data_IF_366115959459
#
_entry.id   IF_366115959459
#
_cell.length_a   1.000
_cell.length_b   1.000
_cell.length_c   1.000
_cell.angle_alpha   90.00
_cell.angle_beta   90.00
_cell.angle_gamma   90.00
#
_symmetry.space_group_name_H-M   'P 1'
#
loop_
_entity.id
_entity.type
_entity.pdbx_description
1 polymer ?
#
# COMPACT_ATOMS: atom_id res chain seq x y z
N UNK A 1 -24.34 15.43 0.66
CA UNK A 1 -23.60 14.79 0.33
C UNK A 1 -22.76 13.98 0.86
N UNK A 2 -22.28 12.63 1.60
CA UNK A 2 -21.68 11.70 2.39
C UNK A 2 -20.59 12.30 2.37
N UNK A 3 -19.26 13.18 2.64
CA UNK A 3 -17.67 13.06 2.04
C UNK A 3 -17.29 12.00 2.11
N UNK A 4 -17.90 10.58 3.19
CA UNK A 4 -17.13 9.37 2.95
C UNK A 4 -17.45 8.81 1.91
N UNK A 5 -18.42 8.83 1.60
CA UNK A 5 -19.14 8.46 0.40
C UNK A 5 -18.36 8.81 -1.07
N UNK A 6 -18.03 10.27 -1.17
CA UNK A 6 -17.37 10.30 -2.16
C UNK A 6 -15.67 10.26 -2.26
N UNK A 7 -15.02 10.04 -0.74
CA UNK A 7 -13.46 9.46 -0.28
C UNK A 7 -13.39 8.05 -1.24
N UNK A 8 -14.53 7.04 -0.74
CA UNK A 8 -14.88 6.01 -1.41
C UNK A 8 -14.57 5.76 -2.52
N UNK A 9 -15.36 6.77 -3.81
CA UNK A 9 -15.83 6.63 -4.94
C UNK A 9 -14.86 7.26 -5.68
N UNK A 10 -13.43 7.77 -5.49
CA UNK A 10 -12.19 8.05 -5.76
C UNK A 10 -11.54 6.59 -6.11
N UNK A 11 -11.54 6.01 -5.06
CA UNK A 11 -10.91 4.53 -5.37
C UNK A 11 -11.25 3.99 -6.44
N UNK A 12 -11.84 4.12 -7.73
CA UNK A 12 -12.07 3.56 -8.37
C UNK A 12 -11.76 4.26 -9.47
N UNK A 13 -11.02 5.08 -9.33
CA UNK A 13 -9.95 5.88 -10.38
C UNK A 13 -8.93 6.27 -9.56
N UNK A 14 -8.65 5.85 -8.73
CA UNK A 14 -7.13 6.44 -8.52
C UNK A 14 -5.62 6.16 -9.46
N UNK A 15 -4.80 6.88 -9.62
CA UNK A 15 -3.63 7.14 -10.11
C UNK A 15 -2.25 5.94 -10.10
N UNK A 16 -2.64 5.23 -11.36
CA UNK A 16 -1.81 3.98 -11.41
C UNK A 16 -0.03 4.78 -11.75
N UNK A 17 0.93 4.59 -10.47
CA UNK A 17 1.98 4.61 -10.94
C UNK A 17 2.77 4.05 -12.32
N UNK A 18 1.82 3.22 -12.65
CA UNK A 18 2.96 1.88 -13.19
C UNK A 18 2.53 2.68 -15.30
N UNK A 19 3.35 2.72 -16.04
CA UNK A 19 3.26 2.55 -17.04
C UNK A 19 2.98 0.72 -17.70
N UNK A 20 2.21 0.32 -16.85
CA UNK A 20 2.43 -1.47 -16.95
C UNK A 20 1.05 -1.67 -18.21
N UNK A 21 0.82 -0.46 -19.11
CA UNK A 21 -0.18 -0.27 -20.15
C UNK A 21 1.32 -0.94 -21.40
N UNK A 22 2.60 -0.28 -21.11
CA UNK A 22 2.85 -0.80 -22.61
C UNK A 22 3.79 -1.70 -22.46
N UNK A 23 3.83 -2.82 -21.08
CA UNK A 23 4.41 -3.85 -20.89
C UNK A 23 3.37 -4.61 -21.08
N UNK A 24 1.78 -4.87 -20.93
CA UNK A 24 0.50 -5.10 -21.24
C UNK A 24 0.57 -5.36 -22.82
N UNK A 25 0.67 -4.36 -23.59
CA UNK A 25 0.70 -4.14 -24.96
C UNK A 25 1.71 -4.97 -25.66
N UNK A 26 2.67 -5.21 -24.91
CA UNK A 26 4.20 -5.63 -25.53
C UNK A 26 3.78 -7.27 -25.59
N UNK A 27 2.85 -7.70 -24.03
CA UNK A 27 2.81 -9.27 -23.95
C UNK A 27 1.38 -9.27 -24.87
N UNK A 28 0.65 -8.91 -25.22
CA UNK A 28 -0.80 -9.18 -25.95
C UNK A 28 -0.48 -9.26 -27.38
N UNK A 29 0.90 -8.63 -27.88
CA UNK A 29 1.83 -8.67 -29.20
C UNK A 29 2.58 -9.82 -28.90
N UNK A 30 3.21 -10.51 -28.19
CA UNK A 30 4.27 -11.78 -28.15
C UNK A 30 3.28 -12.71 -27.74
N UNK A 31 3.47 -13.98 -28.03
CA UNK A 31 2.69 -15.08 -27.45
C UNK A 31 4.24 -15.62 -26.65
N UNK A 32 5.16 -15.51 -26.70
CA UNK A 32 6.56 -15.71 -25.48
C UNK A 32 6.73 -14.72 -24.60
N UNK A 33 5.86 -13.86 -24.35
CA UNK A 33 6.18 -12.51 -23.56
C UNK A 33 6.86 -12.74 -21.90
N UNK A 34 7.24 -12.10 -21.15
CA UNK A 34 7.76 -12.23 -20.13
C UNK A 34 6.84 -12.02 -18.28
N UNK A 35 6.07 -13.18 -18.34
CA UNK A 35 5.07 -12.56 -17.65
C UNK A 35 5.39 -12.18 -16.35
N UNK A 36 6.75 -12.54 -15.73
CA UNK A 36 6.68 -12.65 -14.84
C UNK A 36 7.47 -10.65 -14.55
N UNK A 37 7.55 -10.13 -15.71
CA UNK A 37 7.96 -8.40 -16.20
C UNK A 37 6.47 -7.92 -15.13
N UNK A 38 5.60 -7.91 -16.12
CA UNK A 38 4.08 -7.89 -15.83
C UNK A 38 3.72 -8.32 -14.17
N UNK A 39 3.93 -8.81 -13.75
CA UNK A 39 3.79 -9.41 -12.35
C UNK A 39 4.40 -8.76 -10.92
N UNK A 40 5.55 -8.28 -11.73
CA UNK A 40 6.48 -7.45 -11.03
C UNK A 40 6.25 -6.05 -11.43
N UNK A 41 5.66 -5.75 -12.02
CA UNK A 41 4.76 -3.99 -11.92
C UNK A 41 4.18 -3.93 -11.85
N UNK A 42 2.91 -4.56 -11.81
CA UNK A 42 1.46 -4.60 -11.01
C UNK A 42 2.01 -5.04 -9.23
N UNK A 43 2.63 -5.67 -9.31
CA UNK A 43 3.16 -5.76 -7.41
C UNK A 43 3.79 -4.62 -6.91
N UNK A 44 4.00 -3.45 -8.19
CA UNK A 44 4.84 -2.86 -7.06
C UNK A 44 3.86 -1.20 -7.19
N UNK A 45 2.28 -2.00 -8.02
CA UNK A 45 1.52 -1.00 -8.10
C UNK A 45 0.67 -0.74 -7.34
N UNK A 46 -0.18 -0.08 -6.20
CA UNK A 46 -1.18 -0.49 -5.27
C UNK A 46 -2.30 -0.65 -5.86
N UNK A 47 -2.53 0.60 -6.79
CA UNK A 47 -4.28 0.29 -7.82
C UNK A 47 -4.24 -1.16 -8.37
N UNK A 48 -3.12 -1.25 -8.82
CA UNK A 48 -3.44 -2.44 -9.97
C UNK A 48 -3.54 -3.92 -8.74
N UNK A 49 -2.87 -3.82 -8.20
CA UNK A 49 -2.12 -5.03 -6.88
C UNK A 49 -3.27 -5.12 -6.67
N UNK A 50 -4.30 -3.97 -5.96
CA UNK A 50 -5.38 -4.09 -5.13
C UNK A 50 -6.62 -4.59 -6.24
N UNK A 51 -6.81 -4.02 -7.57
CA UNK A 51 -7.58 -4.45 -8.21
C UNK A 51 -7.74 -6.46 -9.13
N UNK A 52 -6.63 -6.40 -9.16
CA UNK A 52 -6.36 -7.45 -9.52
C UNK A 52 -6.57 -8.23 -8.27
N UNK A 53 -6.54 -8.70 -7.27
CA UNK A 53 -6.15 -9.43 -6.21
C UNK A 53 -7.87 -9.26 -5.78
N UNK A 54 -8.83 -8.37 -6.16
CA UNK A 54 -10.14 -8.14 -5.72
C UNK A 54 -10.57 -8.75 -6.86
N UNK A 55 -10.21 -8.78 -7.87
CA UNK A 55 -10.63 -9.84 -9.12
C UNK A 55 -10.57 -11.59 -8.79
N UNK A 56 -9.41 -11.40 -8.19
CA UNK A 56 -9.60 -13.31 -8.37
C UNK A 56 -9.93 -13.39 -6.64
N UNK A 57 -10.51 -12.69 -5.96
CA UNK A 57 -11.18 -12.92 -4.97
C UNK A 57 -12.53 -12.85 -5.21
N UNK A 58 -13.38 -12.19 -6.17
CA UNK A 58 -14.65 -12.00 -6.84
C UNK A 58 -15.25 -13.76 -6.69
N UNK A 59 -16.57 -13.53 -6.42
CA UNK A 59 -17.47 -14.78 -6.38
C UNK A 59 -17.15 -15.73 -7.91
N UNK A 60 -16.50 -15.12 -9.22
CA UNK A 60 -16.48 -15.82 -10.53
C UNK A 60 -14.89 -16.46 -10.37
N UNK A 61 -13.89 -15.71 -9.88
CA UNK A 61 -13.08 -16.47 -9.96
C UNK A 61 -12.70 -17.29 -8.76
N UNK A 62 -12.88 -17.17 -6.79
CA UNK A 62 -12.22 -17.32 -5.83
C UNK A 62 -12.23 -18.79 -5.76
N UNK A 63 -13.89 -19.14 -6.56
CA UNK A 63 -13.49 -21.14 -6.68
C UNK A 63 -14.03 -21.52 -4.97
N UNK A 64 -14.09 -20.53 -3.75
CA UNK A 64 -14.09 -21.20 -2.56
C UNK A 64 -12.80 -20.90 -1.95
N UNK A 65 -11.98 -20.35 -2.12
CA UNK A 65 -10.40 -20.23 -2.02
C UNK A 65 -10.22 -18.42 -1.39
N UNK A 66 -9.83 -17.88 -0.72
CA UNK A 66 -8.97 -16.59 -0.83
C UNK A 66 -7.67 -16.43 -1.50
N UNK A 67 -7.15 -15.85 -2.04
CA UNK A 67 -5.69 -15.35 -2.52
C UNK A 67 -5.39 -13.65 -1.95
N UNK A 68 -4.28 -14.33 -1.68
CA UNK A 68 -3.83 -13.14 -0.68
C UNK A 68 -2.16 -12.54 -1.02
N UNK A 69 -2.29 -13.13 -2.58
CA UNK A 69 -0.95 -12.67 -2.65
C UNK A 69 -0.98 -12.30 -5.09
N UNK A 70 0.01 -11.33 -5.07
CA UNK A 70 -0.63 -10.77 -6.48
C UNK A 70 -0.56 -11.68 -7.69
N UNK A 71 0.77 -12.36 -7.50
CA UNK A 71 1.18 -13.41 -8.68
C UNK A 71 0.22 -14.52 -8.87
N UNK A 72 -0.40 -15.30 -7.64
CA UNK A 72 -1.54 -15.88 -7.84
C UNK A 72 -2.57 -15.38 -8.23
N UNK A 73 -3.15 -13.51 -7.89
CA UNK A 73 -4.40 -13.47 -8.87
C UNK A 73 -4.08 -13.32 -9.93
N UNK A 74 -3.23 -12.51 -10.42
CA UNK A 74 -2.62 -12.98 -11.66
C UNK A 74 -2.76 -14.40 -12.80
N UNK A 75 -2.12 -15.46 -12.05
CA UNK A 75 -2.43 -17.17 -12.83
C UNK A 75 -3.85 -17.06 -12.81
N UNK A 76 -4.74 -17.12 -11.59
CA UNK A 76 -6.27 -17.04 -11.26
C UNK A 76 -7.15 -16.43 -12.14
N UNK A 77 -7.23 -15.12 -12.74
CA UNK A 77 -7.57 -14.21 -13.68
C UNK A 77 -7.03 -14.70 -14.93
N UNK A 78 -5.78 -14.67 -15.00
CA UNK A 78 -5.71 -15.13 -16.44
C UNK A 78 -5.52 -13.69 -17.22
N UNK A 79 -4.66 -13.86 -18.54
CA UNK A 79 -4.16 -12.76 -19.01
C UNK A 79 -5.23 -12.12 -19.95
N UNK A 80 -6.34 -12.32 -20.63
CA UNK A 80 -7.54 -11.63 -21.21
C UNK A 80 -7.99 -10.90 -20.40
N UNK A 81 -8.49 -11.47 -18.65
CA UNK A 81 -9.04 -10.74 -17.98
C UNK A 81 -8.46 -9.95 -17.63
N UNK A 82 -7.09 -9.95 -16.99
CA UNK A 82 -6.22 -8.97 -16.66
C UNK A 82 -6.18 -7.77 -17.68
N UNK A 83 -5.79 -8.21 -18.79
CA UNK A 83 -5.54 -6.77 -19.95
C UNK A 83 -6.67 -6.02 -19.97
N UNK A 84 -7.98 -6.91 -20.06
CA UNK A 84 -9.23 -5.91 -19.27
C UNK A 84 -9.33 -4.80 -18.65
N UNK A 85 -8.73 -5.16 -17.03
CA UNK A 85 -9.08 -4.76 -15.56
C UNK A 85 -7.86 -3.64 -16.01
N UNK A 86 -6.48 -3.59 -16.90
CA UNK A 86 -5.40 -2.62 -16.95
C UNK A 86 -6.08 -1.70 -17.94
N UNK A 87 -6.60 -2.00 -19.04
CA UNK A 87 -6.87 -1.13 -20.11
C UNK A 87 -8.04 -0.52 -19.84
N UNK A 88 -9.29 -0.86 -18.80
CA UNK A 88 -10.42 -0.57 -18.05
C UNK A 88 -9.74 0.54 -17.45
N UNK A 89 -8.87 0.08 -16.40
CA UNK A 89 -8.10 0.99 -15.03
C UNK A 89 -7.65 2.40 -15.90
N UNK A 90 -6.58 2.19 -16.97
CA UNK A 90 -6.19 3.34 -17.73
C UNK A 90 -7.27 4.37 -18.34
N UNK A 91 -8.40 3.71 -18.81
CA UNK A 91 -9.60 4.59 -19.36
C UNK A 91 -9.98 5.35 -18.47
N UNK A 92 -10.12 4.89 -16.97
CA UNK A 92 -11.14 5.34 -15.84
C UNK A 92 -10.00 7.42 -15.41
N UNK A 93 -8.79 6.25 -15.78
CA UNK A 93 -7.74 7.46 -14.83
C UNK A 93 -7.71 8.62 -16.07
N UNK A 94 -7.83 8.35 -17.48
CA UNK A 94 -7.74 9.07 -18.54
C UNK A 94 -8.97 10.31 -18.80
N UNK A 95 -10.13 9.76 -18.03
CA UNK A 95 -11.54 10.55 -17.47
C UNK A 95 -11.14 11.74 -16.74
N UNK A 96 -10.34 11.88 -15.50
CA UNK A 96 -10.09 12.76 -15.08
C UNK A 96 -8.72 13.64 -15.12
N UNK A 97 -9.08 14.85 -14.70
CA UNK A 97 -7.89 15.69 -14.57
C UNK A 97 -7.20 15.48 -13.40
N UNK A 98 -6.79 14.36 -13.46
CA UNK A 98 -5.91 13.36 -12.56
C UNK A 98 -4.59 13.94 -12.41
N UNK A 99 -3.50 14.56 -11.61
CA UNK A 99 -2.09 14.59 -11.46
C UNK A 99 -1.25 13.75 -11.73
N UNK A 100 -1.14 12.49 -12.70
CA UNK A 100 -0.14 11.66 -12.58
C UNK A 100 1.17 11.93 -13.06
N UNK A 101 1.22 13.28 -12.17
CA UNK A 101 3.42 13.42 -12.60
C UNK A 101 3.77 14.24 -11.39
N UNK A 102 2.86 14.66 -10.09
CA UNK A 102 3.47 15.47 -9.45
C UNK A 102 4.78 14.23 -8.50
N UNK A 103 5.26 15.02 -8.19
CA UNK A 103 6.79 14.53 -7.49
C UNK A 103 6.01 13.99 -5.86
N UNK A 104 4.99 14.82 -5.36
CA UNK A 104 4.72 13.66 -3.99
C UNK A 104 4.05 12.75 -4.45
N UNK A 105 3.26 12.32 -5.59
CA UNK A 105 2.54 10.73 -5.70
C UNK A 105 4.14 9.72 -6.35
N UNK A 106 4.45 10.52 -6.84
CA UNK A 106 5.45 9.60 -7.16
C UNK A 106 6.49 9.15 -5.59
N UNK A 107 6.89 10.47 -4.53
CA UNK A 107 6.81 9.66 -3.58
C UNK A 107 6.07 8.99 -2.69
N UNK A 108 5.22 9.30 -2.58
CA UNK A 108 3.39 8.37 -1.91
C UNK A 108 4.03 6.96 -2.11
N UNK A 109 4.11 6.67 -3.57
CA UNK A 109 4.23 5.25 -4.20
C UNK A 109 6.12 4.97 -3.80
N UNK A 110 6.93 5.53 -3.81
CA UNK A 110 8.16 4.68 -3.32
C UNK A 110 8.38 4.75 -2.21
N UNK A 111 7.23 5.56 -1.62
CA UNK A 111 6.42 4.72 0.28
C UNK A 111 6.05 3.99 0.29
N UNK A 112 4.86 3.55 -0.59
CA UNK A 112 4.19 2.20 -0.23
C UNK A 112 5.20 1.10 -0.52
N UNK A 113 5.53 0.81 -1.50
CA UNK A 113 6.83 -0.15 -1.77
C UNK A 113 7.87 0.00 -1.01
N UNK A 114 8.39 0.69 -0.42
CA UNK A 114 9.63 0.56 0.58
C UNK A 114 8.86 -0.07 1.97
N UNK A 115 7.61 0.10 2.40
CA UNK A 115 6.82 -0.53 3.75
C UNK A 115 6.35 -1.95 3.28
N UNK A 116 5.99 -2.28 1.83
CA UNK A 116 5.79 -3.54 1.29
C UNK A 116 7.13 -4.71 1.80
N UNK A 117 7.89 -3.97 0.99
CA UNK A 117 9.37 -4.92 1.08
C UNK A 117 9.94 -4.55 2.38
N UNK A 118 9.55 -3.75 3.39
CA UNK A 118 10.21 -4.19 4.73
C UNK A 118 9.31 -5.03 5.41
N UNK A 119 7.72 -4.63 5.56
CA UNK A 119 7.41 -5.94 5.86
C UNK A 119 7.23 -7.42 6.11
N UNK A 120 7.50 -7.35 4.63
CA UNK A 120 8.30 -8.91 3.86
C UNK A 120 9.28 -9.32 4.95
N UNK A 121 10.23 -8.43 4.87
CA UNK A 121 11.44 -8.90 5.23
C UNK A 121 11.27 -9.33 6.72
N UNK A 122 10.87 -8.18 7.09
CA UNK A 122 10.56 -8.19 8.68
C UNK A 122 10.27 -9.65 9.11
N UNK A 123 9.19 -10.51 8.54
CA UNK A 123 8.43 -11.17 8.61
C UNK A 123 9.52 -13.01 8.40
N UNK A 124 10.49 -12.35 8.30
CA UNK A 124 11.75 -13.43 7.99
C UNK A 124 12.64 -13.44 9.11
N UNK A 125 12.51 -12.39 10.20
CA UNK A 125 13.19 -12.02 11.20
C UNK A 125 12.47 -12.19 12.54
N UNK A 126 10.81 -12.39 12.55
CA UNK A 126 9.89 -12.77 13.20
C UNK A 126 9.60 -14.25 13.08
N UNK A 127 8.92 -14.84 14.10
CA UNK A 127 7.63 -15.68 14.40
C UNK A 127 6.49 -15.44 13.71
N UNK A 128 6.15 -14.56 12.39
CA UNK A 128 4.71 -13.80 12.13
C UNK A 128 4.63 -14.72 10.97
N UNK A 129 3.79 -15.13 10.59
CA UNK A 129 3.12 -15.71 9.33
C UNK A 129 3.03 -14.67 8.36
N UNK A 130 2.75 -15.41 7.24
CA UNK A 130 1.81 -14.58 6.13
C UNK A 130 2.54 -13.18 5.19
N UNK A 131 3.99 -13.78 5.00
CA UNK A 131 4.99 -12.93 4.25
C UNK A 131 4.00 -11.93 3.03
N UNK A 132 3.46 -12.96 2.45
CA UNK A 132 3.02 -12.45 0.86
C UNK A 132 1.50 -11.66 1.51
N UNK A 133 1.12 -11.42 2.58
CA UNK A 133 -0.16 -10.00 3.24
C UNK A 133 0.73 -9.43 3.44
N UNK A 134 1.90 -10.06 4.21
CA UNK A 134 2.63 -8.55 4.84
C UNK A 134 2.85 -7.28 3.51
N UNK A 135 3.77 -8.01 2.75
CA UNK A 135 3.70 -7.11 0.80
C UNK A 135 2.28 -6.83 0.41
N UNK A 136 1.32 -7.66 0.43
CA UNK A 136 0.58 -6.43 0.24
C UNK A 136 -0.24 -5.49 0.81
N UNK A 137 -0.11 -5.75 2.12
CA UNK A 137 -0.69 -5.03 3.03
C UNK A 137 0.31 -3.92 3.09
N UNK A 138 1.21 -3.93 3.12
CA UNK A 138 2.57 -2.83 3.01
C UNK A 138 2.49 -1.71 2.09
N UNK A 139 1.96 -2.37 0.80
CA UNK A 139 1.75 -1.64 -0.73
C UNK A 139 0.55 -1.03 -0.52
N UNK A 140 -0.57 -1.02 0.40
CA UNK A 140 -1.97 -0.65 0.51
C UNK A 140 -1.94 0.04 1.17
N UNK A 141 -0.99 -0.28 2.43
CA UNK A 141 -1.92 0.67 3.98
C UNK A 141 -2.51 2.13 4.02
N UNK A 142 -1.24 3.06 2.87
CA UNK A 142 -1.98 4.03 3.01
C UNK A 142 -3.22 4.65 1.69
N UNK A 143 -3.80 3.52 1.19
CA UNK A 143 -4.94 3.65 0.16
C UNK A 143 -5.65 4.75 0.70
N UNK A 144 -6.45 5.12 1.96
CA UNK A 144 -6.82 5.82 2.20
C UNK A 144 -6.22 7.28 1.91
N UNK A 145 -5.38 7.59 2.29
CA UNK A 145 -4.48 8.90 2.08
C UNK A 145 -4.82 9.00 0.63
N UNK A 146 -4.37 8.03 -0.46
CA UNK A 146 -4.71 8.42 -1.62
C UNK A 146 -6.19 8.75 -1.94
N UNK A 147 -7.43 8.28 -1.80
CA UNK A 147 -8.08 8.68 -1.62
C UNK A 147 -8.47 10.54 -1.29
N UNK A 148 -8.01 10.55 -0.24
CA UNK A 148 -7.77 12.36 0.36
C UNK A 148 -7.10 12.72 -0.58
N UNK A 149 -6.10 12.35 -1.01
CA UNK A 149 -4.99 13.25 -1.81
C UNK A 149 -6.07 13.98 -3.04
N UNK A 150 -6.10 12.38 -3.85
CA UNK A 150 -6.99 12.27 -5.33
C UNK A 150 -7.97 13.34 -4.79
N UNK A 151 -9.37 13.61 -4.13
CA UNK A 151 -10.54 14.40 -3.57
C UNK A 151 -9.85 15.23 -3.17
N UNK A 152 -9.19 15.92 -2.23
CA UNK A 152 -9.15 17.15 -1.33
C UNK A 152 -7.29 17.43 -1.35
N UNK A 153 -6.61 17.76 -2.58
CA UNK A 153 -5.41 17.53 -2.55
C UNK A 153 -4.38 18.69 -1.50
N UNK A 154 -5.62 19.90 -1.91
CA UNK A 154 -4.97 21.20 -1.64
C UNK A 154 -4.80 21.33 0.14
N UNK A 155 -6.30 20.38 0.87
CA UNK A 155 -6.63 20.28 1.85
C UNK A 155 -5.50 19.51 2.80
N UNK A 156 -5.40 18.38 1.70
CA UNK A 156 -4.31 17.15 2.60
C UNK A 156 -3.12 18.00 2.62
N UNK A 157 -2.81 18.56 1.52
CA UNK A 157 -0.90 19.07 1.19
C UNK A 157 -1.27 20.14 2.86
N UNK A 158 -2.18 21.17 2.79
CA UNK A 158 -2.31 21.60 4.48
C UNK A 158 -1.97 20.88 5.35
N UNK A 159 -2.73 20.34 5.48
CA UNK A 159 -2.89 18.97 7.00
C UNK A 159 -1.35 18.37 7.04
N UNK A 160 -0.65 17.94 6.06
CA UNK A 160 0.94 17.46 5.95
C UNK A 160 1.63 18.59 6.33
N UNK A 161 1.89 19.87 6.43
CA UNK A 161 2.37 20.77 6.74
C UNK A 161 2.28 21.32 8.51
N UNK A 162 0.93 20.70 8.89
CA UNK A 162 0.51 20.60 10.47
C UNK A 162 1.41 19.46 10.97
N UNK A 163 1.15 18.05 10.26
CA UNK A 163 2.20 16.94 10.85
C UNK A 163 3.78 17.08 10.61
N UNK A 164 4.29 18.07 9.51
CA UNK A 164 5.68 18.50 9.76
C UNK A 164 6.09 19.65 11.12
N UNK A 165 5.29 19.81 11.44
CA UNK A 165 5.09 21.12 12.86
C UNK A 165 4.79 20.04 14.28
N UNK A 166 4.64 18.55 14.06
CA UNK A 166 4.45 17.63 15.07
C UNK A 166 2.74 17.43 16.00
N UNK A 167 2.04 17.75 14.88
CA UNK A 167 0.93 17.39 15.19
C UNK A 167 0.10 15.83 14.64
N UNK A 168 -0.41 15.08 15.16
CA UNK A 168 -0.93 14.15 15.20
C UNK A 168 -2.03 13.75 13.92
N UNK A 169 -1.31 12.94 12.94
CA UNK A 169 -2.22 13.27 11.58
C UNK A 169 -3.77 12.76 11.51
N UNK A 170 -3.60 11.46 12.48
CA UNK A 170 -4.90 10.30 12.87
C UNK A 170 -6.00 11.71 13.41
N UNK A 171 -5.64 12.33 14.23
CA UNK A 171 -6.48 13.60 14.72
C UNK A 171 -6.73 14.56 13.47
N UNK A 172 -5.67 15.00 12.94
CA UNK A 172 -6.23 15.99 11.97
C UNK A 172 -7.24 16.04 10.94
N UNK A 173 -7.13 14.21 10.04
CA UNK A 173 -7.96 13.83 9.49
C UNK A 173 -9.11 13.53 9.82
N UNK A 174 -9.48 13.13 11.20
CA UNK A 174 -10.58 12.92 11.70
C UNK A 174 -11.83 14.29 11.88
N UNK A 175 -10.81 14.96 12.43
CA UNK A 175 -10.96 16.83 12.49
C UNK A 175 -11.49 17.09 10.81
N UNK A 176 -10.63 17.17 10.29
CA UNK A 176 -10.93 17.39 8.70
C UNK A 176 -12.14 16.70 8.05
N UNK A 177 -12.08 15.65 8.05
CA UNK A 177 -13.27 14.44 7.11
C UNK A 177 -14.33 13.41 8.54
N UNK A 178 -14.15 13.57 9.22
CA UNK A 178 -14.83 12.73 10.40
C UNK A 178 -14.21 10.90 10.12
N UNK A 179 -12.91 10.79 9.50
CA UNK A 179 -12.10 9.47 9.37
C UNK A 179 -11.32 9.44 9.23
N UNK A 180 -9.92 8.38 9.79
CA UNK A 180 -8.24 8.75 9.09
C UNK A 180 -8.24 7.70 8.35
N UNK A 181 -7.43 8.38 7.78
CA UNK A 181 -6.94 7.24 6.56
C UNK A 181 -6.67 5.41 6.68
N UNK A 182 -6.80 4.97 7.86
CA UNK A 182 -6.55 3.59 8.33
C UNK A 182 -8.05 3.19 8.06
N UNK A 183 -8.48 3.88 8.79
CA UNK A 183 -10.54 3.39 8.47
C UNK A 183 -11.21 3.67 6.93
N UNK A 184 -10.64 4.59 6.73
CA UNK A 184 -11.01 4.88 5.01
C UNK A 184 -10.37 3.68 4.21
N UNK A 185 -8.84 3.44 4.45
CA UNK A 185 -8.34 2.26 3.77
C UNK A 185 -9.07 0.74 4.35
N UNK A 186 -8.89 0.79 5.02
CA UNK A 186 -9.87 -0.40 5.81
C UNK A 186 -11.04 -0.39 4.48
N UNK A 187 -12.37 0.64 4.39
CA UNK A 187 -13.16 0.68 3.73
C UNK A 187 -13.21 0.30 2.08
N UNK A 188 -12.19 1.16 1.90
CA UNK A 188 -11.35 0.74 0.20
C UNK A 188 -11.30 -0.75 0.29
N UNK A 189 -10.75 -1.47 0.81
CA UNK A 189 -9.83 -2.69 1.02
C UNK A 189 -11.64 -3.61 1.07
N UNK A 190 -12.43 -3.29 1.38
CA UNK A 190 -13.53 -4.06 1.41
C UNK A 190 -14.42 -3.67 0.21
N UNK A 191 -14.29 -2.26 -0.04
CA UNK A 191 -14.97 -2.00 -1.39
C UNK A 191 -14.32 -3.26 -2.45
N UNK A 192 -13.02 -3.34 -2.66
CA UNK A 192 -11.83 -3.99 -3.60
C UNK A 192 -12.12 -5.36 -3.24
N UNK A 193 -12.93 -5.97 -1.82
CA UNK A 193 -12.74 -7.25 -1.74
C UNK A 193 -11.33 -7.93 -1.51
N UNK A 194 -10.89 -7.12 -0.98
CA UNK A 194 -9.30 -7.32 -0.43
C UNK A 194 -9.78 -8.62 0.86
N UNK A 195 -8.76 -9.61 0.61
CA UNK A 195 -8.75 -10.64 1.80
C UNK A 195 -8.79 -9.97 3.29
N UNK A 196 -9.54 -10.81 4.00
CA UNK A 196 -9.88 -10.00 5.67
C UNK A 196 -8.77 -9.80 6.16
N UNK A 197 -7.56 -10.60 6.40
CA UNK A 197 -6.50 -10.27 7.53
C UNK A 197 -5.90 -8.57 6.31
N UNK A 198 -5.90 -8.83 5.15
CA UNK A 198 -4.93 -7.45 4.43
C UNK A 198 -5.88 -6.59 5.11
N UNK A 199 -7.36 -6.01 4.83
CA UNK A 199 -8.18 -5.38 5.47
C UNK A 199 -7.96 -5.19 6.81
N UNK A 200 -7.81 -5.67 7.87
CA UNK A 200 -7.69 -5.51 9.36
C UNK A 200 -6.12 -4.86 9.30
N UNK A 201 -4.93 -5.25 8.56
CA UNK A 201 -3.72 -4.55 8.85
C UNK A 201 -3.91 -3.78 8.15
N UNK A 202 -4.38 -2.95 7.22
CA UNK A 202 -4.13 -1.72 6.54
C UNK A 202 -5.10 -0.98 7.63
N UNK A 203 -6.21 -0.97 8.72
CA UNK A 203 -7.08 -0.63 9.61
C UNK A 203 -6.11 -0.21 11.16
N UNK A 204 -5.23 -1.42 10.99
CA UNK A 204 -4.58 -1.33 12.35
C UNK A 204 -3.12 -0.95 12.40
N UNK A 205 -2.75 -0.81 11.83
CA UNK A 205 -1.20 -0.76 11.22
C UNK A 205 -0.60 0.85 11.90
N UNK A 206 -1.64 1.71 11.80
CA UNK A 206 -1.22 2.98 13.27
C UNK A 206 -1.52 2.76 14.74
N UNK A 207 -2.22 1.37 14.89
CA UNK A 207 -3.66 0.65 15.95
C UNK A 207 -2.88 -0.28 16.51
N UNK A 208 -1.86 -0.82 16.67
CA UNK A 208 -1.11 -2.04 16.72
C UNK A 208 -1.71 -2.07 18.56
N UNK A 209 -1.28 -0.81 19.43
CA UNK A 209 -1.69 -0.59 20.58
C UNK A 209 -2.84 -0.75 21.25
N UNK A 210 -4.33 -1.05 20.09
CA UNK A 210 -5.18 -0.47 20.63
C UNK A 210 -6.11 -2.47 20.03
N UNK A 211 -5.73 -2.84 18.74
CA UNK A 211 -5.94 -4.19 18.73
C UNK A 211 -6.10 -5.34 20.08
N UNK A 212 -6.90 -6.22 19.71
CA UNK A 212 -6.94 -7.45 20.52
C UNK A 212 -5.91 -8.24 20.56
N UNK A 213 -5.09 -8.52 21.97
CA UNK A 213 -4.10 -9.48 22.16
C UNK A 213 -3.86 -10.48 21.16
N UNK A 214 -5.34 -11.15 21.53
CA UNK A 214 -5.55 -12.30 21.00
C UNK A 214 -5.93 -12.40 19.33
N UNK A 215 -6.09 -10.78 18.85
CA UNK A 215 -6.61 -10.50 17.33
C UNK A 215 -5.18 -11.66 16.28
N UNK A 216 -6.32 -12.44 15.11
CA UNK A 216 -5.65 -13.42 14.42
C UNK A 216 -4.50 -12.42 13.37
N UNK A 217 -5.01 -11.17 13.33
CA UNK A 217 -4.13 -9.88 12.73
C UNK A 217 -3.55 -8.93 13.27
N UNK A 218 -3.44 -9.14 14.45
CA UNK A 218 -2.28 -8.36 15.30
C UNK A 218 -0.80 -8.76 14.98
N UNK A 219 -0.54 -9.43 14.79
CA UNK A 219 0.57 -9.88 14.02
C UNK A 219 0.93 -8.57 12.55
N UNK A 220 -0.04 -9.44 11.59
CA UNK A 220 -0.35 -8.88 10.31
C UNK A 220 0.03 -7.14 10.20
N UNK A 221 -0.87 -6.50 11.02
CA UNK A 221 -1.00 -5.42 11.34
C UNK A 221 0.49 -4.75 12.21
N UNK A 222 1.24 -5.55 12.81
CA UNK A 222 2.61 -5.28 13.13
C UNK A 222 3.50 -5.41 12.46
N UNK A 223 3.63 -6.16 11.48
CA UNK A 223 4.71 -6.01 10.31
C UNK A 223 4.71 -4.93 9.25
N UNK A 224 3.02 -4.56 9.19
CA UNK A 224 3.15 -3.13 8.10
C UNK A 224 3.37 -1.88 9.45
N UNK A 225 3.07 -2.04 10.19
CA UNK A 225 3.83 -0.70 11.57
C UNK A 225 4.83 -0.56 11.57
N UNK A 226 5.94 -1.89 12.01
CA UNK A 226 7.38 -1.42 11.88
C UNK A 226 8.38 -1.57 10.44
N UNK A 227 7.35 -2.09 9.44
CA UNK A 227 7.27 -1.70 7.95
C UNK A 227 7.82 0.19 7.54
N UNK A 228 6.58 0.56 7.95
CA UNK A 228 6.25 1.97 7.89
C UNK A 228 7.38 2.92 8.90
N UNK A 229 7.40 2.22 10.30
CA UNK A 229 8.41 2.77 11.05
C UNK A 229 9.68 2.76 10.44
N UNK A 230 10.00 1.94 10.33
CA UNK A 230 11.51 1.88 9.31
C UNK A 230 12.09 2.27 8.24
N UNK A 231 10.69 2.60 7.42
CA UNK A 231 11.00 3.60 5.99
C UNK A 231 11.30 5.32 6.61
N UNK A 232 11.25 5.80 7.77
CA UNK A 232 11.59 6.74 8.22
C UNK A 232 12.94 6.91 7.97
N UNK A 233 13.78 5.97 8.34
CA UNK A 233 15.08 5.97 8.24
C UNK A 233 15.29 5.75 7.11
N UNK A 234 15.00 5.12 6.36
CA UNK A 234 15.44 4.82 4.69
C UNK A 234 14.70 6.50 3.79
N UNK A 235 13.56 6.78 4.46
CA UNK A 235 13.78 8.59 3.69
C UNK A 235 13.64 9.74 4.71
N UNK A 236 14.96 9.47 5.60
CA UNK A 236 15.48 10.50 6.29
C UNK A 236 15.81 11.90 5.57
N UNK A 237 16.64 11.55 4.30
CA UNK A 237 17.15 12.36 3.56
C UNK A 237 16.28 12.64 2.43
N UNK A 238 15.49 12.61 2.25
CA UNK A 238 14.36 12.55 1.24
C UNK A 238 13.25 13.76 1.14
N UNK A 239 13.70 14.70 0.90
CA UNK A 239 12.42 15.92 1.48
C UNK A 239 11.35 15.79 0.52
N UNK A 240 11.00 14.95 -0.26
CA UNK A 240 9.92 14.73 -1.41
C UNK A 240 8.87 14.15 -0.59
N UNK A 241 9.30 13.11 0.55
CA UNK A 241 8.73 11.79 1.37
C UNK A 241 8.12 12.64 2.46
N UNK A 242 6.99 12.89 3.04
CA UNK A 242 6.48 13.26 4.28
C UNK A 242 6.58 12.24 5.39
N UNK A 243 7.25 12.32 6.18
CA UNK A 243 7.47 11.26 6.84
C UNK A 243 6.81 11.38 8.36
N UNK A 244 5.51 10.44 8.35
CA UNK A 244 4.15 10.50 9.62
C UNK A 244 5.34 10.02 11.13
N UNK A 245 5.02 10.78 11.83
CA UNK A 245 5.77 10.19 13.19
C UNK A 245 5.28 9.34 13.76
N UNK A 246 5.54 8.27 14.80
CA UNK A 246 4.64 7.25 15.21
C UNK A 246 4.65 8.01 16.92
N UNK A 247 3.97 8.04 17.20
CA UNK A 247 3.83 7.95 18.99
C UNK A 247 4.54 6.95 19.49
N UNK A 248 4.95 7.22 20.57
CA UNK A 248 5.92 6.60 21.48
C UNK A 248 4.80 4.68 21.75
N UNK A 249 3.77 4.89 22.12
CA UNK A 249 2.82 3.84 22.42
C UNK A 249 2.61 3.17 21.46
N UNK A 250 2.60 3.02 20.29
CA UNK A 250 2.05 2.72 18.48
C UNK A 250 3.93 1.83 18.47
N UNK A 251 5.07 2.52 18.47
CA UNK A 251 5.73 2.28 17.98
C UNK A 251 6.22 0.64 19.02
N UNK A 252 6.25 1.15 20.37
CA UNK A 252 6.02 -0.23 21.35
C UNK A 252 5.53 -1.43 21.15
N UNK A 253 4.01 -1.19 20.87
CA UNK A 253 3.17 -1.95 20.65
C UNK A 253 3.50 -2.80 19.08
N UNK A 254 3.91 -2.13 18.15
CA UNK A 254 4.65 -2.85 17.09
C UNK A 254 5.91 -3.43 17.40
N UNK A 255 7.13 -3.19 17.97
CA UNK A 255 8.03 -4.00 18.45
C UNK A 255 7.85 -4.36 19.43
N UNK A 256 6.68 -5.09 20.57
CA UNK A 256 6.36 -5.78 21.44
C UNK A 256 5.82 -7.24 20.79
N UNK A 257 4.97 -6.63 19.30
CA UNK A 257 4.27 -7.78 18.72
C UNK A 257 5.34 -8.81 17.67
N UNK A 258 6.25 -7.83 17.35
CA UNK A 258 7.05 -8.38 16.22
C UNK A 258 8.52 -9.00 16.56
N UNK A 259 8.50 -8.52 18.38
CA UNK A 259 9.90 -8.95 18.81
C UNK A 259 11.33 -8.70 18.26
N UNK A 260 11.01 -7.41 17.74
CA UNK A 260 11.94 -6.09 17.06
C UNK A 260 12.47 -5.57 18.05
N UNK A 261 13.81 -5.92 18.69
CA UNK A 261 14.27 -4.11 19.42
C UNK A 261 15.03 -3.31 18.70
N UNK A 262 15.57 -2.47 19.11
CA UNK A 262 16.46 -1.60 18.30
C UNK A 262 17.55 -1.55 18.01
N UNK A 263 18.36 -2.82 17.97
CA UNK A 263 19.70 -3.14 17.64
C UNK A 263 19.24 -4.48 16.37
N UNK A 264 18.18 -5.32 16.36
CA UNK A 264 17.66 -5.55 15.46
C UNK A 264 17.33 -4.53 14.18
N UNK A 265 16.66 -3.30 14.52
CA UNK A 265 15.97 -3.00 13.45
C UNK A 265 16.87 -1.71 13.12
N UNK A 266 18.23 -2.01 13.86
CA UNK A 266 19.20 -1.14 12.90
C UNK A 266 20.50 -1.99 12.12
N UNK A 267 20.30 -3.46 12.44
CA UNK A 267 20.79 -4.19 12.13
C UNK A 267 20.26 -4.48 10.54
N UNK A 268 18.76 -4.27 10.40
CA UNK A 268 17.87 -4.47 9.19
C UNK A 268 18.48 -3.30 8.40
N UNK A 269 18.13 -2.06 9.03
CA UNK A 269 18.39 -1.28 8.03
C UNK A 269 20.17 -0.77 7.28
N UNK A 270 21.05 -1.24 8.23
CA UNK A 270 22.33 -1.46 8.15
C UNK A 270 22.35 -2.72 6.47
N UNK A 271 21.50 -3.51 6.66
CA UNK A 271 21.48 -4.89 5.40
C UNK A 271 20.48 -4.10 4.34
N UNK A 272 19.61 -2.72 4.32
CA UNK A 272 18.38 -2.30 4.32
C UNK A 272 19.36 -1.13 2.80
N UNK A 273 20.44 -0.95 3.44
CA UNK A 273 21.12 0.17 2.29
C UNK A 273 21.24 -0.42 0.62
N UNK A 274 20.47 -1.43 0.40
CA UNK A 274 20.41 -2.32 -0.55
C UNK A 274 19.28 -1.68 -1.39
N UNK A 275 18.29 -2.08 -0.18
CA UNK A 275 16.46 -1.70 -0.31
C UNK A 275 16.49 -0.13 -0.47
N UNK A 276 17.51 1.27 -0.45
CA UNK A 276 17.56 2.37 -0.46
C UNK A 276 17.20 1.94 -2.54
N UNK A 277 18.66 1.08 -2.80
CA UNK A 277 19.26 1.25 -4.51
C UNK A 277 17.93 0.56 -4.84
N UNK A 278 17.45 -0.75 -4.24
CA UNK A 278 16.27 -0.86 -4.97
C UNK A 278 14.67 -0.21 -4.83
N UNK A 279 14.72 0.35 -4.10
CA UNK A 279 13.92 1.17 -4.06
C UNK A 279 13.59 2.43 -5.70
N UNK A 280 15.50 3.25 -5.67
CA UNK A 280 15.19 3.66 -6.50
C UNK A 280 15.38 3.03 -8.03
N UNK A 281 16.11 2.00 -7.99
CA UNK A 281 15.90 1.08 -9.51
C UNK A 281 14.70 1.15 -9.88
N UNK A 282 13.24 0.28 -8.71
CA UNK A 282 12.49 -0.22 -9.18
C UNK A 282 11.47 1.37 -9.11
N UNK A 283 11.57 1.97 -8.53
CA UNK A 283 10.93 3.43 -9.18
C UNK A 283 11.64 4.18 -10.61
N UNK A 284 13.06 4.14 -10.71
CA UNK A 284 13.04 4.29 -11.90
C UNK A 284 12.58 3.40 -12.76
N UNK A 285 12.36 2.28 -12.66
CA UNK A 285 11.26 1.24 -13.83
C UNK A 285 9.55 1.76 -14.10
N UNK A 286 9.42 2.79 -13.12
CA UNK A 286 7.78 3.02 -13.00
C UNK A 286 7.59 4.22 -13.43
N UNK A 287 8.55 5.29 -13.09
CA UNK A 287 8.57 6.37 -13.05
C UNK A 287 9.85 7.19 -13.61
#
# INVERSE_FOLDING_TARGET
>A
MNRIVELLDASDAFPSPSGVIAEIVEVLNDPDANFDKIGRSISMDPYLSGKVLGMANSAFYSRGKECTNVQQAIMRVGMDSLSGLVLGSFAAQSSGEMMGSSERLQAFWRHCLCVALLAKKITRRTQLPHQEQAYVAGILHNIGTLAMQVLDGDSYANLLRRVEQGEDILCLERELYGIDHCELGFHVAQRWKLPKGIAIAIEGHRHVEAMAADSEYRGLAALVAMGDILSQDVFADDPSVVVVPYQAAQLDAARAVTGLDEDACKIMLEETQMIREEIASLAAELF
#
